data_IF_008684681981
#
_entry.id   IF_008684681981
#
_cell.length_a   1.000
_cell.length_b   1.000
_cell.length_c   1.000
_cell.angle_alpha   90.00
_cell.angle_beta   90.00
_cell.angle_gamma   90.00
#
_symmetry.space_group_name_H-M   'P 1'
#
loop_
_entity.id
_entity.type
_entity.pdbx_description
1 polymer ?
#
# COMPACT_ATOMS: atom_id res chain seq x y z
N UNK A 1 -16.08 -9.65 -9.36
CA UNK A 1 -15.35 -8.79 -9.76
C UNK A 1 -14.09 -8.81 -9.58
N UNK A 2 -12.75 -9.50 -10.16
CA UNK A 2 -11.39 -9.17 -9.51
C UNK A 2 -11.18 -7.64 -9.37
N UNK A 3 -10.63 -7.73 -8.08
CA UNK A 3 -9.68 -6.18 -7.66
C UNK A 3 -9.53 -5.68 -9.04
N UNK A 4 -9.09 -4.31 -9.08
CA UNK A 4 -8.14 -3.44 -10.06
C UNK A 4 -6.75 -2.86 -9.25
N UNK A 5 -6.12 -2.19 -9.98
CA UNK A 5 -5.08 -2.27 -9.03
C UNK A 5 -4.80 -1.57 -7.73
N UNK A 6 -5.92 -0.49 -7.52
CA UNK A 6 -5.60 0.12 -6.70
C UNK A 6 -6.37 -0.41 -5.64
N UNK A 7 -7.64 -0.52 -5.78
CA UNK A 7 -7.97 -1.80 -4.81
C UNK A 7 -7.04 -2.91 -4.12
N UNK A 8 -6.35 -3.39 -4.92
CA UNK A 8 -5.56 -4.33 -4.33
C UNK A 8 -4.23 -3.34 -3.44
N UNK A 9 -3.83 -2.28 -4.12
CA UNK A 9 -3.09 -1.54 -3.07
C UNK A 9 -3.45 -1.16 -1.75
N UNK A 10 -4.61 -0.59 -1.68
CA UNK A 10 -5.47 -0.02 -0.66
C UNK A 10 -5.70 -1.66 -0.10
N UNK A 11 -5.68 -3.01 -0.18
CA UNK A 11 -5.88 -3.60 0.71
C UNK A 11 -4.54 -4.10 1.12
N UNK A 12 -3.54 -3.97 0.69
CA UNK A 12 -2.19 -4.07 1.14
C UNK A 12 -1.59 -2.87 1.79
N UNK A 13 -2.29 -1.85 1.95
CA UNK A 13 -2.07 -0.55 2.95
C UNK A 13 -1.87 -1.27 4.08
N UNK A 14 -3.29 -1.84 4.08
CA UNK A 14 -3.71 -2.00 5.66
C UNK A 14 -2.96 -3.00 6.58
N UNK A 15 -2.81 -3.67 5.91
CA UNK A 15 -1.19 -4.72 6.61
C UNK A 15 -0.19 -3.91 6.73
N UNK A 16 0.18 -2.76 6.80
CA UNK A 16 1.23 -1.91 7.05
C UNK A 16 0.80 -1.46 8.86
N UNK A 17 1.87 -1.17 9.48
CA UNK A 17 1.88 -0.16 10.34
C UNK A 17 2.72 0.69 11.10
N UNK A 18 2.40 1.53 11.61
CA UNK A 18 3.53 2.27 12.53
C UNK A 18 4.85 1.71 12.88
N UNK A 19 5.96 2.56 12.49
CA UNK A 19 6.90 1.80 12.68
C UNK A 19 7.80 0.58 11.89
N UNK A 20 6.81 0.24 10.69
CA UNK A 20 7.09 -0.96 9.55
C UNK A 20 8.47 -0.25 8.76
N UNK A 21 9.80 -0.90 8.69
CA UNK A 21 10.40 -0.14 7.40
C UNK A 21 10.25 -1.35 6.57
N UNK A 22 9.71 -1.03 5.25
CA UNK A 22 9.08 -2.31 4.11
C UNK A 22 10.24 -1.58 3.08
N UNK A 23 10.41 -2.07 2.11
CA UNK A 23 10.48 -1.57 0.59
C UNK A 23 9.40 -2.14 -0.35
N UNK A 24 9.04 -0.98 -1.06
CA UNK A 24 8.06 -1.08 -2.30
C UNK A 24 8.62 -1.39 -3.11
N UNK A 25 8.48 -2.62 -4.54
CA UNK A 25 9.17 -2.52 -5.76
C UNK A 25 8.55 -1.30 -6.94
N UNK A 26 9.06 -1.23 -7.85
CA UNK A 26 8.47 -0.45 -8.70
C UNK A 26 7.28 -1.12 -9.29
N UNK A 27 6.26 0.30 -9.55
CA UNK A 27 4.86 0.07 -10.56
C UNK A 27 3.57 -0.15 -9.36
N UNK A 28 2.70 -1.33 -9.81
CA UNK A 28 1.54 -1.14 -8.86
C UNK A 28 2.02 -1.35 -6.60
N UNK A 29 2.91 -1.63 -6.36
CA UNK A 29 3.60 -1.57 -5.32
C UNK A 29 3.73 -0.26 -4.91
N UNK A 30 4.15 0.81 -5.70
CA UNK A 30 4.19 2.33 -5.10
C UNK A 30 3.17 2.68 -4.55
N UNK A 31 2.52 2.35 -5.39
CA UNK A 31 0.76 2.88 -5.01
C UNK A 31 0.50 2.56 -3.71
N UNK A 32 0.73 1.42 -2.85
CA UNK A 32 0.84 1.63 -1.55
C UNK A 32 0.99 2.85 -1.03
N UNK A 33 1.78 3.25 -1.22
CA UNK A 33 2.28 4.00 -0.26
C UNK A 33 1.20 5.60 -0.18
N UNK A 34 0.37 5.69 -1.30
CA UNK A 34 -0.83 6.50 -1.52
C UNK A 34 -1.97 6.24 -0.50
N UNK A 35 -1.66 5.05 -0.30
CA UNK A 35 -2.88 4.46 0.92
C UNK A 35 -2.42 4.63 2.32
N UNK A 36 -1.52 4.92 2.71
CA UNK A 36 -1.16 4.94 4.49
C UNK A 36 -1.00 6.50 4.84
N UNK A 37 -2.14 6.35 6.22
CA UNK A 37 -2.21 7.36 6.70
C UNK A 37 -1.10 8.39 7.17
N UNK A 38 -1.04 9.45 6.97
CA UNK A 38 -0.32 10.40 6.90
C UNK A 38 0.45 10.97 8.45
N UNK A 39 1.89 10.47 8.87
CA UNK A 39 2.43 10.42 10.05
C UNK A 39 2.40 8.78 10.61
N UNK A 40 1.77 7.79 10.05
CA UNK A 40 2.14 6.64 10.08
C UNK A 40 3.76 6.11 9.66
#
# INVERSE_FOLDING_TARGET
>A
MPLNRDQIAQVAARELRDGFYVNLGIGMPTLVANYIPEGM
#
